data_IF_960508203803
#
_entry.id   IF_960508203803
#
_cell.length_a   1.000
_cell.length_b   1.000
_cell.length_c   1.000
_cell.angle_alpha   90.00
_cell.angle_beta   90.00
_cell.angle_gamma   90.00
#
_symmetry.space_group_name_H-M   'P 1'
#
loop_
_entity.id
_entity.type
_entity.pdbx_description
1 polymer ?
#
# COMPACT_ATOMS: atom_id res chain seq x y z
N UNK A 1 8.98 -17.12 -8.29
CA UNK A 1 8.37 -15.61 -7.68
C UNK A 1 8.31 -15.53 -6.26
N UNK A 2 9.45 -14.79 -5.53
CA UNK A 2 9.36 -14.98 -4.24
C UNK A 2 8.54 -13.87 -3.47
N UNK A 3 7.66 -14.28 -3.05
CA UNK A 3 6.28 -13.56 -2.19
C UNK A 3 6.37 -12.42 -1.40
N UNK A 4 6.16 -11.55 -1.97
CA UNK A 4 6.72 -9.74 -1.70
C UNK A 4 6.29 -9.55 -0.43
N UNK A 5 5.10 -10.57 0.51
CA UNK A 5 4.97 -10.02 1.55
C UNK A 5 4.10 -11.39 2.02
N UNK A 6 4.73 -12.18 2.86
CA UNK A 6 4.52 -13.62 3.41
C UNK A 6 3.74 -13.39 4.90
N UNK A 7 3.72 -12.18 5.31
CA UNK A 7 3.00 -11.72 6.93
C UNK A 7 1.53 -11.07 6.47
N UNK A 8 1.43 -11.30 5.39
CA UNK A 8 0.08 -10.78 4.65
C UNK A 8 -1.08 -11.92 5.55
N UNK A 9 -2.08 -11.64 6.06
CA UNK A 9 -3.17 -12.58 6.30
C UNK A 9 -4.67 -12.61 6.43
N UNK A 10 -5.13 -13.47 5.71
CA UNK A 10 -6.42 -13.44 5.32
C UNK A 10 -7.35 -12.22 5.81
N UNK A 11 -8.11 -11.33 4.60
CA UNK A 11 -9.18 -10.52 4.60
C UNK A 11 -10.03 -10.45 6.10
N UNK A 12 -9.90 -9.45 6.62
CA UNK A 12 -10.82 -9.36 8.23
C UNK A 12 -9.96 -9.81 8.91
N UNK A 13 -9.14 -10.61 9.31
CA UNK A 13 -8.52 -10.83 10.59
C UNK A 13 -7.27 -10.17 10.91
N UNK A 14 -6.41 -9.54 10.41
CA UNK A 14 -5.58 -8.31 10.63
C UNK A 14 -6.35 -7.23 11.91
N UNK A 15 -5.63 -6.80 12.99
CA UNK A 15 -5.83 -5.52 13.98
C UNK A 15 -5.41 -4.40 12.87
N UNK A 16 -6.11 -3.26 13.47
CA UNK A 16 -5.80 -2.06 12.97
C UNK A 16 -4.78 -1.47 13.87
N UNK A 17 -3.22 -1.30 12.79
CA UNK A 17 -2.07 -0.73 13.19
C UNK A 17 -2.04 0.26 12.44
N UNK A 18 -1.60 1.43 13.22
CA UNK A 18 -0.93 2.45 12.22
C UNK A 18 0.10 2.91 11.79
N UNK A 19 0.17 3.61 10.97
CA UNK A 19 2.10 3.43 9.89
C UNK A 19 2.37 4.31 10.70
N UNK A 20 4.11 4.20 11.24
CA UNK A 20 5.23 4.64 10.96
C UNK A 20 5.73 5.45 9.94
N UNK A 21 5.77 5.14 9.14
CA UNK A 21 6.20 6.10 7.75
C UNK A 21 6.03 4.81 6.94
N UNK A 22 6.25 5.87 5.33
CA UNK A 22 6.01 5.06 4.38
C UNK A 22 7.57 5.65 3.13
N UNK A 23 7.70 5.42 2.38
CA UNK A 23 9.11 5.51 1.59
C UNK A 23 8.72 4.83 -0.18
N UNK A 24 8.66 5.62 -1.00
CA UNK A 24 8.70 4.88 -2.17
C UNK A 24 10.13 4.69 -2.80
N UNK A 25 10.19 3.31 -3.18
CA UNK A 25 11.79 3.43 -3.58
C UNK A 25 11.59 2.92 -5.02
N UNK A 26 12.00 3.72 -5.46
CA UNK A 26 11.82 4.07 -7.18
C UNK A 26 12.60 3.23 -7.75
N UNK A 27 13.79 2.85 -7.71
CA UNK A 27 14.76 1.55 -7.75
C UNK A 27 13.89 0.09 -8.14
N UNK A 28 13.33 -0.44 -7.24
CA UNK A 28 12.18 -1.52 -6.88
C UNK A 28 10.96 -1.44 -7.32
N UNK A 29 10.64 0.19 -7.84
CA UNK A 29 8.96 -0.06 -7.91
C UNK A 29 8.16 -0.51 -6.89
N UNK A 30 8.35 0.15 -5.63
CA UNK A 30 7.69 -0.48 -4.56
C UNK A 30 8.09 0.27 -3.50
N UNK A 31 6.25 0.56 -2.57
CA UNK A 31 6.85 1.19 -0.96
C UNK A 31 6.62 0.13 -0.29
N UNK A 32 8.31 0.74 0.58
CA UNK A 32 8.13 0.23 1.56
C UNK A 32 7.49 0.97 2.82
N UNK A 33 6.63 0.24 3.67
CA UNK A 33 5.52 0.31 4.89
C UNK A 33 5.64 0.02 6.07
N UNK A 34 6.16 0.97 7.00
CA UNK A 34 6.86 0.69 8.13
C UNK A 34 5.20 0.85 9.12
N UNK A 35 5.06 0.06 10.53
CA UNK A 35 4.02 -0.35 10.97
C UNK A 35 4.66 0.11 12.24
N UNK A 36 3.83 0.69 13.47
CA UNK A 36 4.15 0.72 14.84
C UNK A 36 4.30 -0.51 15.44
N UNK A 37 3.90 -1.25 15.49
CA UNK A 37 3.65 -2.67 15.50
C UNK A 37 5.24 -3.52 15.36
N UNK A 38 6.19 -2.87 14.50
CA UNK A 38 7.88 -3.04 13.97
C UNK A 38 7.31 -4.39 12.53
N UNK A 39 6.57 -4.21 12.55
CA UNK A 39 6.63 -4.72 11.15
C UNK A 39 6.96 -3.67 9.89
N UNK A 40 7.59 -4.50 9.00
CA UNK A 40 7.53 -3.40 7.54
C UNK A 40 7.70 -4.71 6.41
N UNK A 41 6.52 -4.07 5.04
CA UNK A 41 6.02 -4.91 4.50
C UNK A 41 6.74 -4.12 3.03
N UNK A 42 6.81 -4.57 2.03
CA UNK A 42 7.37 -4.58 0.75
C UNK A 42 5.67 -4.11 0.05
N UNK A 43 5.13 -3.39 -0.56
CA UNK A 43 3.81 -3.31 -1.21
C UNK A 43 4.47 -2.72 -2.73
N UNK A 44 4.61 -3.76 -3.92
CA UNK A 44 4.45 -3.29 -5.19
C UNK A 44 3.68 -2.27 -5.54
N UNK A 45 4.00 -1.20 -6.22
CA UNK A 45 3.39 -0.28 -7.26
C UNK A 45 2.27 -0.63 -8.05
N UNK A 46 2.45 -1.80 -8.59
CA UNK A 46 1.65 -2.68 -9.79
C UNK A 46 0.01 -3.02 -9.00
N UNK A 47 0.49 -3.42 -7.29
CA UNK A 47 -0.54 -3.86 -6.54
C UNK A 47 -1.39 -2.27 -6.64
N UNK A 48 -0.92 -1.27 -6.05
CA UNK A 48 -1.33 0.00 -5.67
C UNK A 48 -2.05 0.51 -6.73
N UNK A 49 -1.44 0.40 -7.88
CA UNK A 49 -2.14 1.21 -9.60
C UNK A 49 -2.89 0.41 -9.74
N UNK A 50 -3.49 -1.02 -9.61
CA UNK A 50 -4.70 -1.47 -10.27
C UNK A 50 -5.53 -1.38 -8.95
N UNK A 51 -5.20 -1.61 -7.63
CA UNK A 51 -6.47 -1.22 -6.79
C UNK A 51 -7.04 -0.13 -7.42
N UNK A 52 -6.48 1.05 -7.47
CA UNK A 52 -6.63 2.32 -7.49
C UNK A 52 -7.13 3.17 -8.87
N UNK A 53 -7.22 2.07 -9.86
CA UNK A 53 -7.12 2.66 -11.31
C UNK A 53 -6.33 3.43 -11.42
N UNK A 54 -4.75 3.29 -11.66
CA UNK A 54 -4.14 4.33 -11.78
C UNK A 54 -2.91 4.28 -13.02
N UNK A 55 -2.89 5.35 -14.21
CA UNK A 55 -2.53 4.78 -15.17
C UNK A 55 -1.38 4.47 -14.87
N UNK A 56 -0.65 3.05 -16.26
CA UNK A 56 0.84 3.12 -15.91
C UNK A 56 1.70 3.60 -16.57
N UNK A 57 1.26 5.11 -16.91
CA UNK A 57 2.46 6.25 -17.21
C UNK A 57 2.39 6.90 -16.36
N UNK A 58 1.48 7.08 -15.18
CA UNK A 58 1.45 8.42 -13.81
C UNK A 58 3.06 7.94 -13.43
N UNK A 59 3.51 8.94 -12.83
CA UNK A 59 4.57 9.23 -11.88
C UNK A 59 4.61 9.31 -10.54
N UNK A 60 5.08 8.78 -9.86
CA UNK A 60 4.79 9.43 -8.38
C UNK A 60 5.29 10.49 -8.06
N UNK A 61 4.49 11.52 -7.77
CA UNK A 61 5.14 12.72 -7.51
C UNK A 61 5.65 12.78 -6.04
N UNK A 62 4.66 12.75 -5.20
CA UNK A 62 4.65 12.53 -3.65
C UNK A 62 4.73 11.56 -3.01
N UNK A 63 4.56 11.18 -1.53
CA UNK A 63 3.58 9.80 -1.00
C UNK A 63 3.37 10.83 0.46
N UNK A 64 2.52 10.79 0.91
CA UNK A 64 1.74 11.82 1.87
C UNK A 64 1.28 10.71 3.44
N UNK A 65 1.87 10.49 4.31
CA UNK A 65 0.78 9.82 5.50
C UNK A 65 -0.17 10.63 5.78
N UNK A 66 -1.71 9.91 5.97
CA UNK A 66 -2.74 10.35 6.60
C UNK A 66 -2.43 10.57 8.00
N UNK A 67 -2.88 12.02 8.15
CA UNK A 67 -2.85 12.62 9.42
C UNK A 67 -3.09 12.68 10.63
N UNK A 68 -4.33 11.92 10.70
CA UNK A 68 -4.94 11.97 12.21
C UNK A 68 -5.04 10.67 12.69
N UNK A 69 -5.10 9.45 11.79
CA UNK A 69 -4.71 7.69 12.87
C UNK A 69 -3.43 7.30 11.82
N UNK A 70 -3.15 8.11 11.13
CA UNK A 70 -1.85 7.62 10.79
C UNK A 70 -2.11 5.83 9.88
N UNK A 71 -3.76 5.86 9.31
CA UNK A 71 -4.47 4.78 8.96
C UNK A 71 -3.97 4.01 7.10
N UNK A 72 -3.20 5.07 6.84
CA UNK A 72 -3.01 5.08 5.51
C UNK A 72 -1.92 5.92 5.14
N UNK A 73 -1.83 6.06 3.86
CA UNK A 73 -1.12 7.19 2.81
C UNK A 73 -1.66 7.45 1.42
N UNK A 74 -1.69 8.66 0.95
CA UNK A 74 -1.84 8.73 -0.38
C UNK A 74 -0.88 9.18 -1.17
N UNK A 75 -0.63 8.24 -2.34
CA UNK A 75 0.10 8.60 -3.53
C UNK A 75 -0.05 9.52 -4.21
N UNK A 76 0.31 10.71 -4.51
CA UNK A 76 0.26 11.60 -5.26
C UNK A 76 0.87 11.46 -6.85
N UNK A 77 0.26 11.35 -8.01
CA UNK A 77 0.73 11.35 -9.15
C UNK A 77 1.02 12.54 -10.08
N UNK A 78 1.72 12.70 -11.02
CA UNK A 78 1.84 13.98 -11.72
C UNK A 78 1.01 13.98 -12.29
N UNK A 79 -0.07 13.26 -13.19
CA UNK A 79 -0.82 13.68 -13.47
C UNK A 79 -2.02 14.06 -13.11
N UNK A 80 -1.74 14.19 -11.58
CA UNK A 80 -3.40 14.73 -10.91
C UNK A 80 -4.04 13.12 -9.99
N UNK A 81 -3.69 12.18 -11.06
CA UNK A 81 -4.38 10.99 -10.03
C UNK A 81 -3.89 10.62 -8.61
N UNK A 82 -4.57 10.41 -8.04
CA UNK A 82 -4.44 9.81 -6.53
C UNK A 82 -4.82 8.28 -6.15
N UNK A 83 -3.90 7.58 -5.53
CA UNK A 83 -4.16 6.40 -4.84
C UNK A 83 -4.23 6.77 -3.40
N UNK A 84 -5.22 5.85 -2.66
CA UNK A 84 -5.10 5.71 -1.16
C UNK A 84 -4.93 4.50 -1.45
N UNK A 85 -4.33 4.37 -0.17
CA UNK A 85 -3.76 2.59 0.38
C UNK A 85 -3.90 2.36 2.07
N UNK A 86 -4.81 2.03 2.22
CA UNK A 86 -4.91 1.69 3.48
C UNK A 86 -3.93 0.38 4.21
N UNK A 87 -3.80 0.80 5.83
CA UNK A 87 -3.07 -0.36 6.64
C UNK A 87 -3.25 -1.86 6.19
N UNK A 88 -4.66 -2.04 6.08
CA UNK A 88 -5.83 -3.39 5.55
C UNK A 88 -5.08 -3.85 4.48
N UNK A 89 -5.02 -3.25 3.45
CA UNK A 89 -4.80 -3.04 1.85
C UNK A 89 -3.49 -4.05 1.73
N UNK A 90 -2.43 -3.69 2.88
CA UNK A 90 -0.51 -3.33 3.25
C UNK A 90 -0.35 -4.96 4.03
N UNK A 91 -1.97 -5.25 5.15
CA UNK A 91 -1.52 -6.42 6.03
C UNK A 91 -2.73 -7.25 5.36
N UNK A 92 -3.29 -7.36 4.58
CA UNK A 92 -4.24 -8.31 4.26
C UNK A 92 -4.41 -8.95 2.71
N UNK A 93 -4.59 -10.37 2.39
CA UNK A 93 -4.73 -10.49 1.49
C UNK A 93 -6.17 -10.09 0.86
N UNK A 94 -6.42 -9.87 -0.80
CA UNK A 94 -7.30 -9.61 -1.06
C UNK A 94 -8.38 -10.90 -0.27
N UNK A 95 -10.40 -10.30 -0.52
CA UNK A 95 -10.91 -11.84 0.02
C UNK A 95 -10.84 -12.94 -0.86
N UNK A 96 -10.93 -14.11 -0.33
CA UNK A 96 -10.92 -15.50 -1.27
C UNK A 96 -12.33 -15.56 -2.64
N UNK A 97 -13.45 -14.94 -2.02
CA UNK A 97 -14.54 -14.61 -2.69
C UNK A 97 -14.81 -13.23 -3.10
N UNK A 98 -14.68 -12.96 -4.46
CA UNK A 98 -15.07 -11.91 -5.43
C UNK A 98 -15.13 -12.29 -6.70
N UNK A 99 -16.25 -13.15 -6.70
CA UNK A 99 -16.88 -13.42 -8.08
C UNK A 99 -17.37 -12.51 -8.72
N UNK A 100 -16.65 -11.63 -9.36
CA UNK A 100 -17.45 -10.84 -10.63
C UNK A 100 -18.70 -11.49 -11.04
#
# INVERSE_FOLDING_TARGET
>A
MKTLNPLKVPFGTAKGVALRGVRYLQWEDAFEVDFVDGLTFLEPHATIRKANKISSKATVQRVELEGELKHGFFVHYDNGQTAEVSWSFIRELPPKNSKK
#
